data_IF_113729001256
#
_entry.id   IF_113729001256
#
_cell.length_a   1.000
_cell.length_b   1.000
_cell.length_c   1.000
_cell.angle_alpha   90.00
_cell.angle_beta   90.00
_cell.angle_gamma   90.00
#
_symmetry.space_group_name_H-M   'P 1'
#
loop_
_entity.id
_entity.type
_entity.pdbx_description
1 polymer ?
#
# COMPACT_ATOMS: atom_id res chain seq x y z
N UNK A 1 -6.17 -20.68 -10.56
CA UNK A 1 -6.82 -20.62 -9.09
C UNK A 1 -7.65 -20.50 -9.03
N UNK A 2 -8.41 -21.49 -8.28
CA UNK A 2 -9.99 -20.89 -8.10
C UNK A 2 -10.09 -19.82 -7.36
N UNK A 3 -11.33 -18.98 -7.27
CA UNK A 3 -11.92 -17.92 -6.42
C UNK A 3 -12.11 -17.90 -5.28
N UNK A 4 -12.14 -19.03 -5.03
CA UNK A 4 -12.01 -19.61 -3.53
C UNK A 4 -10.90 -20.34 -2.79
N UNK A 5 -9.51 -20.31 -3.95
CA UNK A 5 -8.22 -20.36 -3.44
C UNK A 5 -8.02 -18.67 -3.00
N UNK A 6 -8.31 -18.00 -3.89
CA UNK A 6 -7.85 -16.33 -3.98
C UNK A 6 -8.48 -16.15 -2.28
N UNK A 7 -9.72 -16.38 -2.69
CA UNK A 7 -10.20 -15.77 -0.85
C UNK A 7 -9.67 -16.62 -0.02
N UNK A 8 -9.38 -17.34 0.55
CA UNK A 8 -8.70 -18.37 1.50
C UNK A 8 -7.38 -17.66 1.71
N UNK A 9 -6.21 -16.97 0.52
CA UNK A 9 -5.20 -16.72 0.57
C UNK A 9 -5.08 -15.50 1.11
N UNK A 10 -6.28 -14.19 0.65
CA UNK A 10 -6.83 -13.22 1.24
C UNK A 10 -7.15 -13.12 2.91
N UNK A 11 -8.03 -14.40 2.88
CA UNK A 11 -8.11 -13.91 4.60
C UNK A 11 -7.13 -14.49 5.14
N UNK A 12 -5.86 -15.50 5.14
CA UNK A 12 -4.67 -15.71 5.58
C UNK A 12 -3.90 -14.26 5.70
N UNK A 13 -3.68 -13.54 4.66
CA UNK A 13 -2.70 -12.37 4.31
C UNK A 13 -3.65 -11.47 5.37
N UNK A 14 -5.03 -11.05 5.45
CA UNK A 14 -5.67 -10.19 6.46
C UNK A 14 -5.36 -10.75 7.99
N UNK A 15 -5.38 -11.51 8.09
CA UNK A 15 -5.09 -12.31 9.75
C UNK A 15 -3.34 -12.10 9.92
N UNK A 16 -2.66 -12.45 9.02
CA UNK A 16 -1.27 -11.77 9.35
C UNK A 16 -0.77 -10.17 9.25
N UNK A 17 -1.75 -9.58 8.75
CA UNK A 17 -1.44 -8.00 9.18
C UNK A 17 -1.92 -7.67 10.28
N UNK A 18 -0.91 -6.77 10.80
CA UNK A 18 -1.00 -6.01 12.30
C UNK A 18 -2.91 -5.26 11.76
N UNK A 19 -3.38 -4.64 12.51
CA UNK A 19 -4.67 -3.31 12.87
C UNK A 19 -3.53 -2.37 13.03
N UNK A 20 -4.27 -1.04 12.06
CA UNK A 20 -3.39 -0.27 11.23
C UNK A 20 -5.15 0.75 11.29
N UNK A 21 -4.81 2.26 11.58
CA UNK A 21 -5.61 3.16 11.79
C UNK A 21 -5.78 3.52 9.89
N UNK A 22 -5.05 2.84 8.41
CA UNK A 22 -5.42 3.03 7.23
C UNK A 22 -4.28 1.77 6.62
N UNK A 23 -4.73 1.57 5.35
CA UNK A 23 -3.74 0.71 4.71
C UNK A 23 -4.08 1.44 3.19
N UNK A 24 -2.71 0.78 3.21
CA UNK A 24 -2.38 1.58 1.67
C UNK A 24 -1.96 0.68 0.38
N UNK A 25 -3.10 0.83 -0.75
CA UNK A 25 -2.31 -0.24 -1.86
C UNK A 25 -1.88 0.71 -3.22
N UNK A 26 -0.81 0.15 -3.56
CA UNK A 26 -0.57 0.74 -5.06
C UNK A 26 -1.96 0.13 -6.26
N UNK A 27 -2.26 1.50 -6.64
CA UNK A 27 -3.43 1.42 -7.85
C UNK A 27 -2.82 0.40 -9.04
N UNK A 28 -3.49 -0.70 -9.27
CA UNK A 28 -3.03 -1.66 -10.08
C UNK A 28 -2.56 -1.19 -11.88
N UNK A 29 -1.88 -1.25 -12.51
CA UNK A 29 -1.66 -0.30 -13.68
C UNK A 29 -2.45 -1.23 -14.66
N UNK A 30 -2.40 0.09 -15.10
CA UNK A 30 -4.09 0.19 -16.78
C UNK A 30 -2.88 -0.30 -18.16
N UNK A 31 -3.88 -1.70 -17.97
CA UNK A 31 -3.18 -2.69 -19.29
C UNK A 31 -2.79 -1.56 -20.30
N UNK A 32 -2.13 -1.90 -21.29
CA UNK A 32 -2.23 -1.05 -22.51
C UNK A 32 -3.20 -1.83 -23.87
N UNK A 33 -3.51 -1.10 -24.93
CA UNK A 33 -4.39 -1.88 -25.92
C UNK A 33 -3.32 -3.42 -26.06
N UNK A 34 -2.26 -2.89 -26.87
CA UNK A 34 -1.03 -4.35 -26.95
C UNK A 34 -1.05 -5.32 -25.76
N UNK A 35 -1.23 -4.97 -24.58
CA UNK A 35 -0.92 -5.92 -23.77
C UNK A 35 -2.55 -6.94 -23.26
N UNK A 36 -3.57 -6.20 -23.99
CA UNK A 36 -4.80 -6.73 -23.30
C UNK A 36 -4.97 -8.24 -24.64
N UNK A 37 -4.38 -7.99 -26.01
CA UNK A 37 -4.31 -8.72 -26.80
C UNK A 37 -2.87 -10.27 -25.88
N UNK A 38 -2.65 -10.28 -24.90
CA UNK A 38 -1.74 -11.30 -24.45
C UNK A 38 -2.23 -11.75 -23.34
N UNK A 39 -3.07 -12.93 -23.73
CA UNK A 39 -3.48 -13.61 -22.49
C UNK A 39 -2.75 -14.04 -21.09
N UNK A 40 -1.72 -14.23 -21.12
CA UNK A 40 -1.01 -14.46 -19.60
C UNK A 40 -0.60 -12.96 -18.96
N UNK A 41 -0.63 -12.12 -19.63
CA UNK A 41 -0.47 -10.70 -19.11
C UNK A 41 -1.76 -10.29 -18.56
N UNK A 42 -2.82 -10.74 -18.95
CA UNK A 42 -4.19 -10.37 -18.64
C UNK A 42 -4.81 -11.25 -17.49
N UNK A 43 -4.51 -12.64 -17.87
CA UNK A 43 -4.58 -13.61 -16.81
C UNK A 43 -4.18 -13.16 -15.08
N UNK A 44 -2.87 -12.63 -15.28
CA UNK A 44 -2.07 -12.21 -14.05
C UNK A 44 -2.66 -11.41 -13.50
N UNK A 45 -3.00 -10.19 -14.63
CA UNK A 45 -3.30 -8.77 -14.14
C UNK A 45 -5.01 -8.66 -13.50
N UNK A 46 -6.20 -9.86 -13.90
CA UNK A 46 -7.40 -10.50 -13.66
C UNK A 46 -6.94 -10.87 -12.42
N UNK A 47 -5.83 -11.60 -11.76
CA UNK A 47 -5.58 -12.88 -10.71
C UNK A 47 -5.36 -11.55 -9.30
N UNK A 48 -4.17 -10.69 -10.01
CA UNK A 48 -3.43 -9.06 -9.06
C UNK A 48 -5.30 -7.89 -8.85
N UNK A 49 -5.84 -7.92 -9.57
CA UNK A 49 -6.82 -6.87 -9.03
C UNK A 49 -8.20 -7.48 -8.70
N UNK A 50 -8.58 -9.43 -8.61
CA UNK A 50 -9.21 -10.22 -7.87
C UNK A 50 -8.88 -10.45 -6.69
N UNK A 51 -7.46 -10.40 -6.14
CA UNK A 51 -6.83 -10.32 -4.43
C UNK A 51 -6.83 -9.05 -4.08
N UNK A 52 -6.71 -8.27 -5.27
CA UNK A 52 -6.32 -6.66 -4.36
C UNK A 52 -8.02 -6.02 -4.07
N UNK A 53 -9.19 -6.70 -4.62
CA UNK A 53 -10.51 -6.49 -4.08
C UNK A 53 -11.19 -7.18 -3.30
N UNK A 54 -10.76 -8.30 -3.09
CA UNK A 54 -10.96 -9.24 -1.92
C UNK A 54 -10.14 -8.51 -0.68
N UNK A 55 -8.71 -8.57 -0.80
CA UNK A 55 -8.34 -7.68 0.16
C UNK A 55 -8.97 -6.42 1.05
N UNK A 56 -9.19 -5.32 -0.23
CA UNK A 56 -10.17 -3.92 -0.07
C UNK A 56 -11.16 -4.53 0.97
N UNK A 57 -12.28 -5.43 0.66
CA UNK A 57 -13.09 -5.77 0.92
C UNK A 57 -13.15 -6.06 2.17
N UNK A 58 -12.10 -6.98 2.77
CA UNK A 58 -12.14 -7.97 4.26
C UNK A 58 -11.66 -6.96 4.66
N UNK A 59 -10.57 -5.87 4.27
CA UNK A 59 -10.25 -5.07 5.95
C UNK A 59 -11.19 -3.93 5.48
N UNK A 60 -11.87 -3.89 5.11
CA UNK A 60 -13.00 -2.80 5.31
C UNK A 60 -14.19 -3.54 6.10
N UNK A 61 -14.54 -4.67 5.60
CA UNK A 61 -15.40 -5.26 6.45
C UNK A 61 -15.29 -6.41 8.30
N UNK A 62 -13.41 -6.00 7.94
CA UNK A 62 -13.20 -6.85 9.13
C UNK A 62 -12.85 -6.00 11.04
N UNK A 63 -13.65 -5.94 11.82
CA UNK A 63 -13.72 -5.68 13.41
C UNK A 63 -12.23 -4.99 13.41
N UNK A 64 -11.42 -5.79 13.54
CA UNK A 64 -10.26 -5.86 13.78
C UNK A 64 -9.58 -4.91 12.62
N UNK A 65 -9.74 -4.89 11.47
CA UNK A 65 -9.41 -3.45 11.03
C UNK A 65 -10.23 -2.15 10.43
N UNK A 66 -10.97 -2.02 11.01
CA UNK A 66 -12.35 -1.30 10.90
C UNK A 66 -13.10 -1.06 11.94
N UNK A 67 -11.82 -0.13 13.28
CA UNK A 67 -12.77 -0.05 14.51
C UNK A 67 -14.29 0.60 14.54
N UNK A 68 -15.06 1.02 12.75
CA UNK A 68 -15.92 1.76 13.42
C UNK A 68 -16.75 1.05 12.56
N UNK A 69 -17.04 0.17 12.70
CA UNK A 69 -18.03 -1.36 12.55
C UNK A 69 -18.62 -1.58 14.03
N UNK A 70 -17.27 -1.65 15.40
CA UNK A 70 -17.75 -1.54 16.65
C UNK A 70 -18.79 -1.24 16.71
N UNK A 71 -19.17 0.54 16.31
CA UNK A 71 -19.33 1.10 16.87
C UNK A 71 -21.06 1.10 15.72
N UNK A 72 -21.18 0.01 15.06
CA UNK A 72 -22.62 0.36 14.01
C UNK A 72 -23.57 -0.98 14.88
N UNK A 73 -22.94 -2.09 16.04
CA UNK A 73 -23.84 -2.43 16.43
C UNK A 73 -24.79 -2.11 17.34
N UNK A 74 -24.80 -0.45 17.27
CA UNK A 74 -26.22 0.16 18.38
C UNK A 74 -27.12 0.57 17.27
N UNK A 75 -28.16 -0.57 16.30
CA UNK A 75 -29.51 -0.13 16.04
C UNK A 75 -30.21 0.77 15.48
N UNK A 76 -29.41 1.35 15.59
CA UNK A 76 -29.88 3.01 14.77
C UNK A 76 -29.29 3.71 13.23
N UNK A 77 -28.59 2.41 12.49
CA UNK A 77 -27.94 3.34 11.28
C UNK A 77 -27.88 1.93 10.21
N UNK A 78 -28.74 1.95 9.80
CA UNK A 78 -29.22 1.59 8.54
C UNK A 78 -28.46 3.01 7.37
N UNK A 79 -28.30 3.75 7.50
CA UNK A 79 -27.91 5.12 6.75
C UNK A 79 -26.15 5.59 7.10
N UNK A 80 -25.55 4.84 7.83
CA UNK A 80 -24.23 5.55 8.07
C UNK A 80 -23.26 5.14 6.70
N UNK A 81 -22.90 5.62 6.11
CA UNK A 81 -21.39 5.07 5.04
C UNK A 81 -20.36 4.99 6.33
N UNK A 82 -20.13 4.10 5.96
CA UNK A 82 -18.95 2.90 6.11
C UNK A 82 -17.60 3.54 5.73
N UNK A 83 -16.73 4.48 7.12
CA UNK A 83 -15.50 4.93 6.08
C UNK A 83 -15.05 4.13 5.52
N UNK A 84 -14.27 4.17 4.67
CA UNK A 84 -13.15 3.68 3.77
C UNK A 84 -12.06 3.38 4.59
N UNK A 85 -11.27 2.09 4.94
CA UNK A 85 -9.63 2.35 5.71
C UNK A 85 -8.68 2.37 4.56
N UNK A 86 -9.00 1.71 3.33
CA UNK A 86 -8.12 1.16 2.45
C UNK A 86 -8.04 2.32 1.12
N UNK A 87 -7.19 2.61 1.17
CA UNK A 87 -6.79 3.93 -0.71
C UNK A 87 -5.72 3.52 -1.12
N UNK A 88 -5.99 4.12 -2.22
CA UNK A 88 -4.76 3.92 -3.34
C UNK A 88 -4.02 4.93 -3.62
N UNK A 89 -2.57 4.76 -3.85
CA UNK A 89 -1.98 5.64 -4.32
C UNK A 89 -1.63 5.38 -5.93
N UNK A 90 -1.62 6.51 -6.45
CA UNK A 90 -1.52 6.32 -8.11
C UNK A 90 -0.18 5.45 -8.43
N UNK A 91 -0.25 4.63 -9.26
CA UNK A 91 0.73 3.91 -9.97
C UNK A 91 2.03 4.74 -10.32
N UNK A 92 3.39 4.57 -9.86
CA UNK A 92 4.42 5.31 -10.25
C UNK A 92 4.56 6.58 -9.53
N UNK A 93 4.22 6.70 -8.65
CA UNK A 93 3.94 8.08 -8.12
C UNK A 93 5.00 7.74 -7.16
N UNK A 94 5.39 6.70 -5.92
CA UNK A 94 6.46 6.27 -5.46
C UNK A 94 7.38 6.27 -6.56
N UNK A 95 7.22 5.67 -7.09
CA UNK A 95 8.98 5.36 -7.86
C UNK A 95 9.33 6.88 -8.51
N UNK A 96 8.42 7.89 -8.88
CA UNK A 96 9.46 9.18 -9.19
C UNK A 96 9.65 9.91 -8.39
N UNK A 97 9.18 9.54 -6.72
CA UNK A 97 9.24 10.14 -5.89
C UNK A 97 10.74 9.92 -5.82
N UNK A 98 11.18 8.49 -5.70
CA UNK A 98 12.19 8.14 -5.40
C UNK A 98 13.37 8.08 -6.87
N UNK A 99 12.74 8.69 -7.60
CA UNK A 99 13.60 8.49 -8.95
C UNK A 99 14.55 6.93 -9.44
N UNK A 100 13.40 6.15 -9.63
CA UNK A 100 13.32 4.64 -10.14
C UNK A 100 12.57 4.38 -11.24
N UNK A 101 11.58 5.36 -11.72
CA UNK A 101 10.83 5.39 -12.54
C UNK A 101 12.26 6.42 -13.59
N UNK A 102 12.14 5.08 -15.01
CA UNK A 102 13.29 5.49 -15.99
C UNK A 102 12.23 5.04 -17.05
N UNK A 103 11.95 5.99 -17.77
CA UNK A 103 10.82 6.40 -18.86
C UNK A 103 9.50 5.84 -18.68
N UNK A 104 9.30 4.74 -18.71
CA UNK A 104 8.05 4.31 -17.96
C UNK A 104 7.92 2.97 -17.27
N UNK A 105 9.12 2.20 -17.31
CA UNK A 105 9.39 1.54 -16.02
C UNK A 105 9.71 1.66 -15.05
N UNK A 106 9.61 0.83 -14.30
CA UNK A 106 10.20 0.99 -12.87
C UNK A 106 11.56 -0.10 -12.53
N UNK A 107 12.38 0.30 -12.06
CA UNK A 107 13.78 -0.38 -11.79
C UNK A 107 13.71 -0.46 -10.12
N UNK A 108 14.16 -1.70 -9.83
CA UNK A 108 14.60 -1.79 -8.46
C UNK A 108 14.39 -0.61 -7.42
N UNK A 109 14.07 -1.36 -6.88
CA UNK A 109 13.87 -0.08 -5.40
C UNK A 109 15.03 0.10 -4.60
N UNK A 110 15.55 -1.77 -4.37
CA UNK A 110 16.47 -2.11 -3.04
C UNK A 110 17.97 -0.79 -3.33
N UNK A 111 18.02 -0.13 -3.64
CA UNK A 111 19.26 1.03 -3.80
C UNK A 111 19.04 2.07 -3.38
N UNK A 112 17.58 2.62 -3.65
CA UNK A 112 17.12 3.93 -3.14
C UNK A 112 16.65 3.77 -1.50
N UNK A 113 15.86 2.70 -1.00
CA UNK A 113 15.76 2.18 0.26
C UNK A 113 17.04 1.63 1.22
N UNK A 114 17.96 0.97 0.52
CA UNK A 114 18.96 1.03 1.37
C UNK A 114 19.93 2.53 1.26
N UNK A 115 19.52 3.54 0.75
CA UNK A 115 20.15 5.01 1.14
C UNK A 115 19.26 5.03 2.15
N UNK A 116 18.17 5.23 2.50
CA UNK A 116 17.03 5.35 3.19
C UNK A 116 17.31 4.74 4.81
N UNK A 117 17.98 3.23 5.01
CA UNK A 117 17.70 2.85 6.03
C UNK A 117 19.00 2.60 6.50
N UNK A 118 20.25 3.08 5.59
CA UNK A 118 21.56 4.03 5.87
C UNK A 118 21.62 4.60 6.66
N UNK A 119 20.73 5.81 6.84
CA UNK A 119 21.42 6.91 7.04
C UNK A 119 21.49 7.47 9.01
N UNK A 120 22.33 6.24 9.64
CA UNK A 120 22.64 6.65 10.69
C UNK A 120 24.05 6.71 10.44
N UNK A 121 25.01 6.77 9.15
CA UNK A 121 26.43 6.90 9.02
C UNK A 121 26.96 8.72 8.43
N UNK A 122 26.02 9.80 8.80
CA UNK A 122 26.05 10.86 8.55
C UNK A 122 26.92 10.77 7.30
N UNK A 123 26.48 10.15 6.24
CA UNK A 123 26.55 10.39 4.76
C UNK A 123 25.32 11.52 4.74
N UNK A 124 24.89 12.82 4.58
CA UNK A 124 23.64 12.70 4.21
C UNK A 124 23.40 12.59 2.74
N UNK A 125 22.77 11.71 2.60
CA UNK A 125 21.89 11.07 1.26
C UNK A 125 20.35 12.13 1.27
N UNK A 126 20.48 13.24 0.53
CA UNK A 126 19.52 13.96 0.20
C UNK A 126 18.12 13.16 -0.33
N UNK A 127 17.49 12.49 0.98
CA UNK A 127 16.32 11.66 0.81
C UNK A 127 15.25 12.49 0.12
N UNK A 128 14.64 12.05 -1.09
CA UNK A 128 13.43 12.90 -1.81
C UNK A 128 12.46 13.19 -0.85
N UNK A 129 12.37 12.40 -0.02
CA UNK A 129 11.27 12.11 1.35
C UNK A 129 11.73 12.76 2.67
N UNK A 130 10.95 12.69 3.87
CA UNK A 130 10.73 13.39 5.03
C UNK A 130 11.70 12.29 5.69
N UNK A 131 12.74 12.47 6.65
CA UNK A 131 13.80 11.48 7.32
C UNK A 131 12.25 10.53 8.07
N UNK A 132 13.00 9.03 7.86
CA UNK A 132 12.45 7.79 8.40
C UNK A 132 13.09 7.40 9.25
N UNK A 133 12.90 6.61 10.40
CA UNK A 133 14.06 6.10 11.77
C UNK A 133 13.19 4.16 11.43
N UNK A 134 13.92 3.76 11.74
CA UNK A 134 14.07 2.35 11.80
C UNK A 134 14.54 1.59 12.91
N UNK A 135 13.96 0.84 13.50
CA UNK A 135 14.75 0.01 14.49
C UNK A 135 15.98 -1.48 13.53
N UNK A 136 17.10 -1.27 14.18
CA UNK A 136 18.13 -1.90 14.02
C UNK A 136 17.71 -3.59 13.71
N UNK A 137 16.48 -3.91 14.23
CA UNK A 137 15.94 -5.23 14.15
C UNK A 137 15.64 -5.39 12.69
N UNK A 138 14.69 -4.51 12.11
CA UNK A 138 13.81 -4.53 11.00
C UNK A 138 14.69 -4.20 9.87
N UNK A 139 15.70 -3.47 10.61
CA UNK A 139 16.70 -3.04 9.21
C UNK A 139 17.13 -4.72 9.09
N UNK A 140 17.73 -5.06 10.00
CA UNK A 140 18.48 -6.41 9.68
C UNK A 140 17.42 -7.93 8.87
N UNK A 141 16.25 -7.73 9.97
CA UNK A 141 15.52 -8.72 8.98
C UNK A 141 15.39 -8.67 7.35
N UNK A 142 15.26 -7.29 7.45
CA UNK A 142 15.30 -6.67 5.52
C UNK A 142 16.20 -7.08 4.88
N UNK A 143 17.91 -7.17 5.38
CA UNK A 143 19.40 -7.51 5.08
C UNK A 143 19.02 -8.78 4.90
N UNK A 144 18.18 -10.15 5.61
CA UNK A 144 18.36 -11.56 5.29
C UNK A 144 17.35 -12.24 4.48
N UNK A 145 16.46 -11.02 3.84
CA UNK A 145 15.53 -11.55 3.30
C UNK A 145 16.55 -12.02 1.38
N UNK A 146 15.69 -13.05 0.91
CA UNK A 146 15.71 -12.99 0.14
C UNK A 146 15.58 -12.17 -1.47
N UNK A 147 16.27 -12.14 -2.59
CA UNK A 147 16.51 -10.74 -3.17
C UNK A 147 15.52 -10.36 -3.47
N UNK A 148 14.55 -11.46 -4.62
CA UNK A 148 12.93 -11.49 -4.54
C UNK A 148 11.76 -10.36 -3.63
N UNK A 149 11.98 -11.03 -2.29
CA UNK A 149 11.54 -10.40 -1.01
C UNK A 149 11.90 -9.18 -1.13
N UNK A 150 13.23 -8.97 -0.64
CA UNK A 150 14.02 -7.72 -0.71
C UNK A 150 13.16 -6.47 -1.50
N UNK A 151 12.93 -6.99 -3.04
CA UNK A 151 12.93 -5.89 -3.97
C UNK A 151 10.99 -5.75 -3.67
N UNK A 152 10.07 -6.67 -3.62
CA UNK A 152 8.67 -6.42 -2.64
C UNK A 152 8.73 -5.50 -1.75
N UNK A 153 9.51 -5.65 -0.48
CA UNK A 153 9.74 -5.16 0.71
C UNK A 153 9.70 -3.50 0.22
N UNK A 154 11.26 -3.50 -0.72
CA UNK A 154 11.47 -2.11 -0.99
C UNK A 154 10.50 -1.23 -1.29
N UNK A 155 9.73 -2.04 -2.49
CA UNK A 155 8.66 -1.03 -3.32
C UNK A 155 7.35 -0.96 -2.20
N UNK A 156 7.13 -1.89 -1.44
CA UNK A 156 6.13 -1.53 -0.25
C UNK A 156 6.42 -0.66 0.62
N UNK A 157 8.08 -0.46 0.79
CA UNK A 157 8.12 0.37 2.02
C UNK A 157 8.45 2.04 0.80
N UNK A 158 8.95 1.81 0.22
CA UNK A 158 8.77 3.40 -0.55
C UNK A 158 7.62 3.37 -0.87
N UNK A 159 6.46 2.72 -1.42
CA UNK A 159 5.56 3.26 -1.80
C UNK A 159 4.40 3.77 -0.11
N UNK A 160 4.62 3.59 0.97
CA UNK A 160 4.45 3.49 2.35
C UNK A 160 4.93 4.58 2.76
N UNK A 161 6.29 5.11 2.36
CA UNK A 161 7.29 6.33 2.47
C UNK A 161 6.35 7.65 1.82
N UNK A 162 6.03 7.60 0.87
CA UNK A 162 5.29 8.24 -0.42
C UNK A 162 4.01 8.77 0.03
N UNK A 163 3.09 7.79 0.62
CA UNK A 163 2.38 7.81 1.15
C UNK A 163 2.12 9.03 2.11
N UNK A 164 2.97 8.95 2.86
CA UNK A 164 3.00 9.30 4.47
C UNK A 164 3.58 11.19 4.12
N UNK A 165 4.93 11.16 3.29
CA UNK A 165 5.35 12.12 2.79
C UNK A 165 4.59 13.50 1.86
N UNK A 166 3.80 12.27 1.27
CA UNK A 166 2.81 13.59 0.18
C UNK A 166 1.55 13.72 0.39
N UNK A 167 0.85 12.63 1.23
CA UNK A 167 -0.82 12.60 1.59
C UNK A 167 -0.74 12.81 3.16
N UNK A 168 0.10 12.50 3.39
CA UNK A 168 -0.04 13.55 4.89
C UNK A 168 1.00 14.35 5.71
N UNK A 169 1.82 14.84 5.38
CA UNK A 169 2.91 15.81 5.39
C UNK A 169 2.94 16.76 4.89
N UNK A 170 2.49 16.76 3.15
CA UNK A 170 2.66 17.95 2.69
C UNK A 170 1.62 18.58 1.79
N UNK A 171 0.51 18.04 2.00
CA UNK A 171 -0.57 17.96 1.48
C UNK A 171 -1.98 17.95 2.07
N UNK A 172 -2.50 19.38 2.93
CA UNK A 172 -3.41 19.38 3.91
C UNK A 172 -4.67 19.26 3.24
N UNK A 173 -5.12 19.01 1.98
CA UNK A 173 -6.59 18.43 1.09
C UNK A 173 -6.29 16.83 1.48
N UNK A 174 -5.16 16.33 0.83
CA UNK A 174 -5.30 14.92 1.08
C UNK A 174 -5.29 13.91 2.80
N UNK A 175 -4.95 14.69 3.39
CA UNK A 175 -4.90 14.34 4.23
C UNK A 175 -6.01 14.37 5.45
N UNK A 176 -6.81 15.68 5.06
CA UNK A 176 -8.88 15.68 5.37
C UNK A 176 -9.43 15.17 4.94
N UNK A 177 -8.88 14.57 3.41
CA UNK A 177 -9.95 13.75 2.57
C UNK A 177 -9.91 12.20 3.44
N UNK A 178 -8.59 11.87 4.08
CA UNK A 178 -8.01 10.55 4.96
C UNK A 178 -9.08 10.44 6.08
N UNK A 179 -9.00 11.77 6.72
CA UNK A 179 -10.22 11.71 8.08
C UNK A 179 -11.63 11.32 7.29
N UNK A 180 -12.22 10.39 8.56
CA UNK A 180 -13.53 9.96 8.25
C UNK A 180 -14.34 11.28 8.75
N UNK A 181 -14.30 12.27 7.93
CA UNK A 181 -15.19 13.47 7.62
C UNK A 181 -17.08 13.76 7.40
N UNK A 182 -17.47 13.63 8.83
CA UNK A 182 -19.02 13.67 8.31
C UNK A 182 -19.33 14.89 7.20
N UNK A 183 -19.93 14.56 6.36
CA UNK A 183 -20.05 15.32 5.30
C UNK A 183 -21.80 15.87 6.05
N UNK A 184 -21.61 16.67 6.67
CA UNK A 184 -22.90 17.32 6.82
C UNK A 184 -24.05 17.87 6.10
N UNK A 185 -24.49 16.84 5.42
CA UNK A 185 -25.63 16.97 4.58
C UNK A 185 -26.81 18.65 5.45
#
# INVERSE_FOLDING_TARGET
MLPSDAFYLALDIVKAIPSGDLYIFEAPPILSPQNLTKHGVVATHNQHVELQSMLLTLLNTSEVHNKFLETIADDKFYSRELPNVVFYLKNKVAARLFKTLIGYEKVSAITAITGIVKDDAGIVTLLPCSPVKFDCNVYTAFLNQSSANKELLAQALMLAVSFMDLCIYKNVDSYDALKPTRKKK
#
